data_IF_492455527583
#
_entry.id   IF_492455527583
#
_cell.length_a   1.000
_cell.length_b   1.000
_cell.length_c   1.000
_cell.angle_alpha   90.00
_cell.angle_beta   90.00
_cell.angle_gamma   90.00
#
_symmetry.space_group_name_H-M   'P 1'
#
loop_
_entity.id
_entity.type
_entity.pdbx_description
1 polymer ?
#
# COMPACT_ATOMS: atom_id res chain seq x y z
N UNK A 1 16.71 -10.30 -15.37
CA UNK A 1 16.07 -10.67 -14.70
C UNK A 1 15.69 -9.78 -13.27
N UNK A 2 15.99 -8.71 -13.91
CA UNK A 2 14.54 -8.01 -12.37
C UNK A 2 13.62 -7.98 -12.53
N UNK A 3 12.49 -7.85 -14.11
CA UNK A 3 11.53 -7.52 -14.35
C UNK A 3 10.68 -8.87 -13.89
N UNK A 4 11.13 -9.56 -13.12
CA UNK A 4 10.16 -10.93 -12.58
C UNK A 4 9.91 -11.06 -11.67
N UNK A 5 11.00 -10.13 -10.50
CA UNK A 5 10.51 -9.57 -9.53
C UNK A 5 9.35 -8.41 -8.61
N UNK A 6 9.86 -7.30 -9.67
CA UNK A 6 8.51 -6.78 -9.06
C UNK A 6 7.37 -7.11 -9.74
N UNK A 7 6.65 -7.83 -10.48
CA UNK A 7 5.26 -8.14 -10.81
C UNK A 7 4.95 -9.04 -9.54
N UNK A 8 5.68 -9.90 -8.87
CA UNK A 8 5.29 -11.05 -8.18
C UNK A 8 5.38 -9.80 -6.67
N UNK A 9 5.94 -8.70 -6.22
CA UNK A 9 5.66 -8.10 -5.34
C UNK A 9 5.01 -7.32 -5.12
N UNK A 10 4.10 -7.45 -6.39
CA UNK A 10 2.79 -6.16 -6.71
C UNK A 10 1.87 -7.40 -6.68
N UNK A 11 1.50 -8.97 -6.76
CA UNK A 11 0.51 -9.55 -6.59
C UNK A 11 0.59 -9.55 -4.98
N UNK A 12 1.94 -10.32 -4.54
CA UNK A 12 1.89 -10.18 -3.36
C UNK A 12 1.21 -9.34 -2.39
N UNK A 13 1.65 -8.08 -2.81
CA UNK A 13 1.23 -6.62 -2.22
C UNK A 13 -0.39 -6.91 -2.46
N UNK A 14 -0.83 -6.94 -2.99
CA UNK A 14 -2.19 -6.94 -3.74
C UNK A 14 -3.23 -7.74 -3.28
N UNK A 15 -2.77 -9.05 -2.78
CA UNK A 15 -3.18 -10.06 -2.18
C UNK A 15 -3.33 -9.66 -1.08
N UNK A 16 -1.97 -8.99 -0.23
CA UNK A 16 -2.09 -9.16 0.78
C UNK A 16 -3.14 -7.70 1.36
N UNK A 17 -2.79 -6.65 0.55
CA UNK A 17 -4.16 -5.71 0.77
C UNK A 17 -5.66 -6.27 0.60
N UNK A 18 -6.16 -7.06 -0.18
CA UNK A 18 -7.51 -7.47 -0.48
C UNK A 18 -7.71 -8.07 0.75
N UNK A 19 -6.72 -8.83 1.27
CA UNK A 19 -7.12 -9.54 2.85
C UNK A 19 -7.90 -8.58 3.55
N UNK A 20 -6.79 -7.48 3.73
CA UNK A 20 -7.34 -6.76 4.81
C UNK A 20 -8.85 -6.27 4.45
N UNK A 21 -9.06 -5.70 3.43
CA UNK A 21 -10.45 -5.43 2.75
C UNK A 21 -11.26 -6.00 2.94
N UNK A 22 -11.49 -7.23 3.32
CA UNK A 22 -12.34 -8.03 3.27
C UNK A 22 -12.73 -8.03 5.30
N UNK A 23 -12.15 -7.55 5.72
CA UNK A 23 -12.41 -6.81 7.25
C UNK A 23 -13.68 -6.04 6.93
N UNK A 24 -14.85 -6.04 7.39
CA UNK A 24 -16.00 -5.47 6.84
C UNK A 24 -16.05 -3.87 7.47
N UNK A 25 -15.10 -3.83 9.17
CA UNK A 25 -15.32 -2.34 9.54
C UNK A 25 -14.12 -1.66 8.41
N UNK A 26 -12.99 -2.15 8.37
CA UNK A 26 -11.81 -1.13 7.28
C UNK A 26 -12.34 -0.84 5.92
N UNK A 27 -13.34 -2.19 5.58
CA UNK A 27 -13.69 -1.70 3.85
C UNK A 27 -15.08 -0.32 3.84
N UNK A 28 -15.77 -0.74 5.01
CA UNK A 28 -16.81 0.53 5.54
C UNK A 28 -15.95 2.00 5.63
N UNK A 29 -14.92 1.83 6.56
CA UNK A 29 -14.60 3.29 6.93
C UNK A 29 -13.77 3.66 5.27
N UNK A 30 -13.29 2.99 4.17
CA UNK A 30 -12.84 3.14 3.53
C UNK A 30 -14.01 3.92 2.29
N UNK A 31 -15.05 3.23 2.30
CA UNK A 31 -16.36 3.53 1.09
C UNK A 31 -17.05 4.89 2.00
N UNK A 32 -16.75 5.48 3.32
CA UNK A 32 -17.37 6.38 3.80
C UNK A 32 -16.75 7.23 3.42
N UNK A 33 -15.23 7.02 3.35
CA UNK A 33 -14.02 8.29 2.77
C UNK A 33 -14.55 8.40 1.50
N UNK A 34 -14.79 7.78 0.97
CA UNK A 34 -15.00 7.66 -0.64
C UNK A 34 -16.84 7.61 -1.15
N UNK A 35 -17.58 8.20 -0.23
CA UNK A 35 -18.73 8.97 -0.39
C UNK A 35 -19.67 7.39 -1.12
N UNK A 36 -19.09 6.44 -0.95
CA UNK A 36 -19.93 5.25 -1.09
C UNK A 36 -19.80 4.64 -2.54
N UNK A 37 -18.25 5.23 -3.13
CA UNK A 37 -18.01 4.83 -4.55
C UNK A 37 -16.77 3.86 -4.28
N UNK A 38 -17.01 3.16 -6.02
CA UNK A 38 -15.87 2.24 -6.38
C UNK A 38 -14.33 2.37 -5.73
N UNK A 39 -13.90 1.88 -4.75
CA UNK A 39 -12.28 1.82 -4.28
C UNK A 39 -11.83 1.38 -5.55
N UNK A 40 -10.54 1.83 -5.95
CA UNK A 40 -9.69 1.13 -6.84
C UNK A 40 -8.43 1.20 -6.15
N UNK A 41 -7.31 0.07 -6.16
CA UNK A 41 -6.15 -0.22 -5.90
C UNK A 41 -5.29 -0.16 -6.78
N UNK A 42 -4.04 0.91 -6.57
CA UNK A 42 -3.19 1.19 -8.05
C UNK A 42 -1.93 1.14 -6.97
N UNK A 43 -1.35 0.15 -7.62
CA UNK A 43 0.42 0.00 -7.28
C UNK A 43 0.89 1.83 -7.83
N UNK A 44 1.62 2.14 -6.76
CA UNK A 44 2.59 3.49 -7.19
C UNK A 44 3.73 3.43 -7.02
N UNK A 45 4.57 2.79 -6.03
CA UNK A 45 5.65 2.93 -6.20
C UNK A 45 6.45 1.12 -5.70
N UNK A 46 7.47 0.47 -5.86
CA UNK A 46 7.90 -0.04 -5.07
C UNK A 46 9.42 0.42 -5.17
N UNK A 47 9.85 -0.05 -3.90
CA UNK A 47 11.60 1.40 -3.78
C UNK A 47 12.16 -0.20 -2.72
N UNK A 48 13.62 -0.38 -3.23
CA UNK A 48 13.78 -1.37 -2.46
C UNK A 48 15.37 -0.25 -0.98
N UNK A 49 15.10 -0.73 0.31
CA UNK A 49 15.43 -0.15 1.37
C UNK A 49 17.16 -0.63 1.61
N UNK A 50 17.95 0.16 0.92
CA UNK A 50 20.07 -0.09 1.44
C UNK A 50 19.84 0.05 2.70
N UNK A 51 19.59 1.36 3.21
CA UNK A 51 19.67 2.31 4.77
C UNK A 51 18.64 2.49 5.30
N UNK A 52 17.82 1.92 6.53
CA UNK A 52 17.24 2.75 7.86
C UNK A 52 17.82 2.60 8.68
N UNK A 53 17.78 3.69 9.61
CA UNK A 53 18.41 4.16 10.92
C UNK A 53 18.12 3.30 11.81
N UNK A 54 16.75 2.89 12.00
CA UNK A 54 16.76 2.14 13.18
C UNK A 54 16.65 0.63 12.49
N UNK A 55 17.01 0.72 11.80
CA UNK A 55 17.41 -0.79 11.10
C UNK A 55 16.24 -2.06 10.78
N UNK A 56 15.30 -1.52 11.34
CA UNK A 56 13.91 -1.99 10.81
C UNK A 56 13.14 -2.37 9.72
N UNK A 57 14.13 -1.60 8.59
CA UNK A 57 13.14 -1.36 7.55
C UNK A 57 13.97 -2.01 6.39
N UNK A 58 15.63 -2.08 7.08
CA UNK A 58 16.85 -1.86 6.12
C UNK A 58 16.95 -3.53 4.98
N UNK A 59 17.45 -3.59 4.37
CA UNK A 59 17.09 -4.58 3.16
C UNK A 59 15.76 -5.00 2.38
N UNK A 60 14.62 -4.18 2.68
CA UNK A 60 13.21 -4.67 2.37
C UNK A 60 12.94 -3.87 1.01
N UNK A 61 11.81 -4.77 0.86
CA UNK A 61 10.90 -4.07 -0.29
C UNK A 61 9.86 -3.06 0.48
N UNK A 62 10.19 -1.52 -0.03
CA UNK A 62 8.96 -0.87 0.21
C UNK A 62 7.89 -0.70 -0.39
N UNK A 63 6.56 -0.93 -0.86
CA UNK A 63 6.07 -1.26 -1.90
C UNK A 63 4.19 -0.15 -1.15
N UNK A 64 4.03 0.58 -2.52
CA UNK A 64 3.19 1.76 -1.91
C UNK A 64 1.93 1.59 -3.04
N UNK A 65 1.26 1.23 -2.12
CA UNK A 65 -0.56 0.89 -3.18
C UNK A 65 -1.54 2.03 -2.64
N UNK A 66 -1.94 2.91 -3.67
CA UNK A 66 -2.72 3.90 -3.31
C UNK A 66 -3.90 3.27 -3.64
N UNK A 67 -5.01 3.55 -2.35
CA UNK A 67 -6.26 3.50 -2.67
C UNK A 67 -7.14 4.54 -2.96
N UNK A 68 -7.97 4.91 -4.18
CA UNK A 68 -8.48 5.87 -4.99
C UNK A 68 -9.88 5.62 -5.09
N UNK A 69 -10.51 6.81 -5.52
CA UNK A 69 -12.15 6.80 -5.52
C UNK A 69 -12.37 7.91 -6.80
N UNK A 70 -12.71 7.61 -7.88
CA UNK A 70 -12.64 8.91 -8.76
C UNK A 70 -11.82 9.59 -9.53
N UNK A 71 -11.68 10.80 -8.67
CA UNK A 71 -10.71 11.74 -8.81
C UNK A 71 -9.62 11.90 -7.32
N UNK A 72 -10.81 11.22 -6.04
CA UNK A 72 -9.91 11.58 -4.84
C UNK A 72 -9.33 10.40 -4.37
N UNK A 73 -7.67 10.69 -3.98
CA UNK A 73 -7.06 9.72 -3.11
C UNK A 73 -7.31 9.77 -1.66
N UNK A 74 -7.84 8.70 -1.60
CA UNK A 74 -8.02 8.21 0.27
C UNK A 74 -6.68 8.31 1.19
N UNK A 75 -5.79 7.11 0.43
CA UNK A 75 -4.54 6.93 1.14
C UNK A 75 -3.50 6.28 0.51
N UNK A 76 -2.53 6.27 1.11
CA UNK A 76 -1.76 4.88 0.45
C UNK A 76 -1.64 3.73 1.68
N UNK A 77 -1.56 2.47 1.54
CA UNK A 77 -1.08 1.42 2.15
C UNK A 77 0.37 1.54 1.77
N UNK A 78 1.04 1.54 2.71
CA UNK A 78 2.72 1.35 2.39
C UNK A 78 3.11 -0.16 3.29
N UNK A 79 3.77 -1.20 2.81
CA UNK A 79 3.94 -2.52 2.52
C UNK A 79 5.57 -2.58 2.91
N UNK A 80 6.14 -3.50 3.72
CA UNK A 80 7.31 -3.47 3.86
C UNK A 80 7.31 -5.09 3.84
N UNK A 81 8.22 -5.63 2.99
CA UNK A 81 8.66 -7.13 2.66
C UNK A 81 10.17 -7.37 2.75
N UNK A 82 10.76 -8.35 3.90
CA UNK A 82 11.97 -8.38 3.32
C UNK A 82 13.00 -9.28 1.70
N UNK A 83 13.62 -9.34 1.73
CA UNK A 83 14.23 -10.41 0.54
C UNK A 83 13.55 -11.50 0.51
N UNK A 84 13.38 -12.26 1.14
CA UNK A 84 12.27 -13.56 1.23
C UNK A 84 11.23 -13.29 0.78
N UNK A 85 10.41 -12.18 0.59
CA UNK A 85 9.53 -11.55 0.10
C UNK A 85 8.13 -12.11 1.22
N UNK A 86 8.98 -12.21 2.94
CA UNK A 86 7.96 -12.06 4.17
C UNK A 86 7.38 -11.26 4.65
N UNK A 87 6.55 -10.85 4.58
CA UNK A 87 5.65 -9.66 4.90
C UNK A 87 6.44 -9.22 6.34
N UNK A 88 6.79 -7.72 6.80
CA UNK A 88 7.60 -7.49 7.72
C UNK A 88 6.13 -6.45 8.40
N UNK A 89 5.85 -5.68 8.06
CA UNK A 89 4.61 -4.30 8.48
C UNK A 89 4.20 -3.79 7.38
N UNK A 90 3.09 -2.88 7.89
CA UNK A 90 2.15 -2.28 7.36
C UNK A 90 1.85 -0.52 7.77
N UNK A 91 1.60 0.12 7.22
CA UNK A 91 0.92 1.48 7.23
C UNK A 91 0.28 1.87 6.33
N UNK A 92 -1.37 2.19 6.77
CA UNK A 92 -2.14 2.95 6.17
C UNK A 92 -1.68 4.78 6.42
N UNK A 93 -1.61 5.40 5.55
CA UNK A 93 -1.40 6.46 5.36
C UNK A 93 -2.26 7.48 4.54
N UNK A 94 -3.06 8.04 5.32
CA UNK A 94 -4.09 9.36 4.78
C UNK A 94 -3.85 10.47 3.70
N UNK A 95 -3.66 10.83 2.69
CA UNK A 95 -2.90 11.99 2.13
C UNK A 95 -4.16 12.93 2.22
N UNK A 96 -3.59 13.83 3.15
CA UNK A 96 -4.64 15.11 3.28
C UNK A 96 -4.93 15.51 1.98
N UNK A 97 -6.24 16.04 2.04
CA UNK A 97 -6.46 16.67 0.59
C UNK A 97 -5.81 18.10 0.68
N UNK A 98 -4.93 18.53 -0.30
CA UNK A 98 -4.51 19.68 -1.25
C UNK A 98 -5.45 20.46 -1.39
N UNK A 99 -6.45 20.54 -0.66
CA UNK A 99 -7.55 21.80 -0.91
C UNK A 99 -7.24 22.61 0.52
N UNK A 100 -6.94 22.28 1.34
CA UNK A 100 -6.79 23.39 2.71
C UNK A 100 -5.18 24.09 2.63
N UNK A 101 -4.27 23.84 1.05
CA UNK A 101 -2.96 24.61 1.27
C UNK A 101 -3.30 25.68 0.17
#
# INVERSE_FOLDING_TARGET
MLNRNIEDLFKLSLEYINNILKDEEVLQELKESCENENIKLINKNISYVLYDKNELFKNSYKIEISIECKRKSIGSYVLYLDEGKNFIDEFFVIKPDLADL
#
